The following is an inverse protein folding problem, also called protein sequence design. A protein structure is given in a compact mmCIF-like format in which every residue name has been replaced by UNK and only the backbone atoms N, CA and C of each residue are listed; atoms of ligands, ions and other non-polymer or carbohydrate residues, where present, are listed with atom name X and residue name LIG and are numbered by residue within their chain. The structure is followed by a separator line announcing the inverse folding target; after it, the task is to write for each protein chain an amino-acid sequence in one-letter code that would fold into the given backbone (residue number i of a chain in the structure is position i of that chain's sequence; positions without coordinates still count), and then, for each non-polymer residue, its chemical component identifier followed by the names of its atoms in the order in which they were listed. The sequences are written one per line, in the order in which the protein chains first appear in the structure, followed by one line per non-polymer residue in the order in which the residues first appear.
data_IF_751774824652
#
_entry.id   IF_751774824652
#
_cell.length_a   1.000
_cell.length_b   1.000
_cell.length_c   1.000
_cell.angle_alpha   90.00
_cell.angle_beta   90.00
_cell.angle_gamma   90.00
#
_symmetry.space_group_name_H-M   'P 1'
#
loop_
_entity.id
_entity.type
_entity.pdbx_description
1 polymer ?
#
# COMPACT_ATOMS: atom_id res chain seq x y z
N UNK A 1 -10.51 19.55 -7.09
CA UNK A 1 -11.07 18.67 -6.55
C UNK A 1 -9.93 17.79 -5.17
N UNK A 2 -8.76 18.26 -5.11
CA UNK A 2 -7.77 18.08 -4.48
C UNK A 2 -8.34 17.70 -2.92
N UNK A 3 -8.93 18.62 -2.66
CA UNK A 3 -9.62 19.12 -1.20
C UNK A 3 -10.92 18.42 -0.66
N UNK A 4 -11.18 17.39 -1.96
CA UNK A 4 -12.52 16.57 -2.25
C UNK A 4 -12.64 16.12 -0.69
N UNK A 5 -14.02 16.07 -0.09
CA UNK A 5 -14.39 14.99 1.71
C UNK A 5 -14.22 13.52 1.05
N UNK A 6 -14.61 13.36 -0.23
CA UNK A 6 -14.75 12.20 -1.26
C UNK A 6 -13.43 11.70 -1.37
N UNK A 7 -12.28 11.93 -0.52
CA UNK A 7 -10.62 11.35 -0.62
C UNK A 7 -11.04 10.64 0.98
N UNK A 8 -11.85 11.14 1.94
CA UNK A 8 -11.78 9.84 3.22
C UNK A 8 -12.76 8.43 2.23
N UNK A 9 -13.11 8.73 1.79
CA UNK A 9 -14.59 7.30 1.34
C UNK A 9 -13.18 6.75 0.69
N UNK A 10 -12.47 7.23 -0.34
CA UNK A 10 -11.11 6.28 -0.78
C UNK A 10 -10.29 5.82 -0.01
N UNK A 11 -10.12 6.68 1.00
CA UNK A 11 -8.64 6.10 1.64
C UNK A 11 -9.81 5.02 2.81
N UNK A 12 -10.88 4.85 3.05
CA UNK A 12 -11.53 4.17 3.70
C UNK A 12 -11.65 2.58 3.02
N UNK A 13 -11.97 2.77 1.79
CA UNK A 13 -12.10 1.54 0.91
C UNK A 13 -10.78 1.20 0.65
N UNK A 14 -9.90 2.26 0.54
CA UNK A 14 -8.24 1.39 0.56
C UNK A 14 -7.86 0.75 1.21
N UNK A 15 -8.17 0.71 2.71
CA UNK A 15 -7.88 0.18 4.26
C UNK A 15 -8.48 -1.16 3.88
N UNK A 16 -10.19 -1.11 3.91
CA UNK A 16 -10.59 -2.16 3.78
C UNK A 16 -10.17 -3.26 2.66
N UNK A 17 -10.00 -2.41 1.21
CA UNK A 17 -9.00 -3.37 0.28
C UNK A 17 -8.00 -4.16 0.79
N UNK A 18 -6.80 -3.18 1.51
CA UNK A 18 -5.42 -3.56 2.39
C UNK A 18 -6.11 -5.22 3.16
N UNK A 19 -7.08 -4.65 4.06
CA UNK A 19 -7.34 -6.33 4.92
C UNK A 19 -7.77 -7.18 4.07
N UNK A 20 -8.51 -6.82 2.72
CA UNK A 20 -9.27 -8.01 2.17
C UNK A 20 -8.33 -9.10 1.67
N UNK A 21 -7.51 -8.46 1.33
CA UNK A 21 -5.56 -8.93 0.25
C UNK A 21 -4.85 -9.52 1.09
N UNK A 22 -4.32 -8.34 1.95
CA UNK A 22 -3.04 -9.15 3.04
C UNK A 22 -3.76 -9.20 3.67
N UNK A 23 -4.58 -9.89 4.63
CA UNK A 23 -4.85 -10.92 5.58
C UNK A 23 -5.05 -12.16 5.17
N UNK A 24 -5.70 -12.07 3.76
CA UNK A 24 -5.44 -13.56 3.20
C UNK A 24 -4.00 -14.06 2.59
N UNK A 25 -3.03 -13.23 2.07
CA UNK A 25 -1.67 -13.56 1.53
C UNK A 25 -0.72 -13.92 2.77
N UNK A 26 -0.99 -13.51 4.42
CA UNK A 26 -0.27 -14.22 5.49
C UNK A 26 0.14 -15.29 5.92
N UNK A 27 0.61 -16.04 6.27
CA UNK A 27 1.00 -17.30 6.52
C UNK A 27 0.40 -17.87 8.16
N UNK A 28 0.72 -16.64 8.91
CA UNK A 28 0.71 -16.72 10.86
C UNK A 28 -0.21 -15.51 10.94
N UNK A 29 -0.40 -15.96 12.19
CA UNK A 29 -0.81 -14.25 12.85
C UNK A 29 0.22 -13.48 13.00
N UNK A 30 1.28 -14.10 13.33
CA UNK A 30 2.26 -12.55 13.44
C UNK A 30 2.52 -11.65 12.49
N UNK A 31 2.73 -12.54 11.19
CA UNK A 31 2.66 -11.93 9.97
C UNK A 31 1.37 -10.79 9.94
N UNK A 32 -0.21 -11.57 9.70
CA UNK A 32 -1.32 -10.51 10.03
C UNK A 32 -1.24 -9.59 11.27
N UNK A 33 -0.62 -9.46 12.18
CA UNK A 33 -0.44 -8.58 13.16
C UNK A 33 0.52 -7.34 12.50
N UNK A 34 1.62 -7.86 11.72
CA UNK A 34 2.60 -6.87 11.38
C UNK A 34 1.79 -6.60 9.92
N UNK A 35 1.23 -6.58 9.22
CA UNK A 35 0.54 -6.29 7.95
C UNK A 35 -0.64 -5.32 8.13
N UNK A 36 -1.03 -5.51 9.30
CA UNK A 36 -2.06 -4.47 10.32
C UNK A 36 -1.80 -3.03 10.39
N UNK A 37 -0.41 -2.94 10.47
CA UNK A 37 0.15 -1.50 11.00
C UNK A 37 0.50 -0.86 9.74
N UNK A 38 0.29 -1.61 8.14
CA UNK A 38 0.88 -1.34 6.97
C UNK A 38 0.54 -0.20 6.60
N UNK A 39 -1.24 0.40 6.74
CA UNK A 39 -2.09 1.68 6.42
C UNK A 39 -1.79 2.57 7.32
N UNK A 40 -1.16 2.48 8.47
CA UNK A 40 -0.59 3.00 9.75
C UNK A 40 0.73 3.49 9.52
N UNK A 41 1.25 3.24 9.10
CA UNK A 41 2.84 3.48 8.80
C UNK A 41 2.88 3.69 7.76
N UNK A 42 2.09 4.07 6.63
CA UNK A 42 1.95 4.63 5.54
C UNK A 42 1.38 6.17 5.50
N UNK A 43 1.16 6.32 6.53
CA UNK A 43 0.66 7.68 6.64
C UNK A 43 1.00 8.59 7.97
N UNK A 44 2.37 7.83 8.57
CA UNK A 44 3.54 8.76 9.33
C UNK A 44 4.42 9.36 8.43
N UNK A 45 4.69 9.24 7.28
CA UNK A 45 5.65 10.34 6.71
C UNK A 45 4.63 11.09 5.84
N UNK A 46 3.78 11.13 5.39
CA UNK A 46 2.57 12.17 5.09
C UNK A 46 2.16 13.14 5.84
N UNK A 47 2.07 12.58 6.78
CA UNK A 47 1.73 13.34 8.30
C UNK A 47 2.62 14.22 8.74
N UNK A 48 4.06 13.75 8.52
CA UNK A 48 4.81 14.60 8.79
C UNK A 48 5.39 15.69 7.59
N UNK A 49 5.19 15.30 6.43
CA UNK A 49 5.20 16.13 5.26
C UNK A 49 4.07 17.40 5.56
N UNK A 50 2.57 17.03 6.07
CA UNK A 50 1.99 18.13 6.01
C UNK A 50 2.10 18.90 7.18
N UNK A 51 2.57 18.18 8.08
CA UNK A 51 3.03 19.11 9.52
C UNK A 51 4.45 20.08 9.04
N UNK A 52 5.24 19.80 8.39
CA UNK A 52 6.37 20.34 8.03
C UNK A 52 6.05 21.47 6.86
N UNK A 53 5.26 21.07 5.86
CA UNK A 53 4.18 21.82 5.18
C UNK A 53 3.49 22.86 5.03
N UNK A 54 2.75 22.77 6.10
CA UNK A 54 1.50 23.45 6.86
C UNK A 54 0.51 23.69 5.72
N UNK A 55 0.71 22.55 5.18
CA UNK A 55 -0.82 22.07 4.35
C UNK A 55 -1.54 21.38 5.03
N UNK A 56 -2.72 21.48 4.68
CA UNK A 56 -3.85 20.52 4.97
C UNK A 56 -3.77 18.78 4.61
N UNK A 57 -4.20 18.00 5.57
CA UNK A 57 -3.80 17.00 5.19
C UNK A 57 -4.48 16.43 4.20
N UNK A 58 -5.87 16.72 3.55
CA UNK A 58 -6.60 16.55 2.89
C UNK A 58 -6.22 16.41 1.43
N UNK A 59 -5.27 17.72 0.99
CA UNK A 59 -4.67 17.55 -0.16
C UNK A 59 -3.20 16.21 -0.30
N UNK A 60 -3.04 15.51 0.61
CA UNK A 60 -2.17 14.57 0.53
C UNK A 60 -2.68 12.98 0.47
N UNK A 61 -4.54 13.36 0.97
CA UNK A 61 -4.73 12.07 0.70
C UNK A 61 -4.56 11.22 -0.41
N UNK A 62 -4.96 11.54 -1.59
CA UNK A 62 -4.46 10.18 -2.84
C UNK A 62 -3.50 10.15 -2.52
N UNK A 63 -2.28 10.55 -2.30
CA UNK A 63 -1.40 10.21 -2.33
C UNK A 63 -1.37 8.76 -1.47
N UNK A 64 -2.14 9.14 -0.18
CA UNK A 64 -2.27 8.26 0.92
C UNK A 64 -2.90 6.92 0.46
N UNK A 65 -4.10 7.30 -0.35
CA UNK A 65 -4.68 5.91 -0.94
C UNK A 65 -3.80 5.44 -1.97
N UNK A 66 -3.14 5.76 -2.60
CA UNK A 66 -2.41 5.65 -3.58
C UNK A 66 -1.28 4.22 -3.10
N UNK A 67 -0.56 4.87 -2.68
CA UNK A 67 0.87 3.99 -1.27
C UNK A 67 -0.51 2.93 -0.52
N UNK A 68 -1.77 2.70 0.19
CA UNK A 68 -2.34 2.03 0.50
C UNK A 68 -2.88 1.15 0.11
N UNK A 69 -3.39 1.46 -1.59
CA UNK A 69 -4.15 0.28 -2.51
C UNK A 69 -2.79 -0.45 -3.17
N UNK A 70 -1.73 0.49 -3.70
CA UNK A 70 -0.58 -0.31 -4.47
C UNK A 70 -0.07 -1.80 -4.14
N UNK A 71 0.15 -1.55 -2.68
CA UNK A 71 0.75 -3.15 -1.95
C UNK A 71 -0.31 -3.93 -2.60
N UNK A 72 -1.89 -3.97 -2.06
CA UNK A 72 -2.27 -5.17 -2.19
C UNK A 72 -2.55 -5.25 -3.82
N UNK A 73 -2.47 -4.21 -4.85
CA UNK A 73 -2.61 -4.32 -6.37
C UNK A 73 -1.40 -5.36 -6.85
N UNK A 74 -0.53 -4.74 -5.85
CA UNK A 74 1.26 -5.88 -6.43
C UNK A 74 1.17 -6.96 -6.19
N UNK A 75 0.03 -7.78 -5.25
CA UNK A 75 -0.16 -8.79 -4.21
C UNK A 75 -1.53 -9.69 -5.12
N UNK A 76 -2.37 -9.12 -5.81
CA UNK A 76 -3.62 -9.53 -6.34
C UNK A 76 -3.13 -10.79 -7.38
N UNK A 77 -4.03 -12.05 -6.93
CA UNK A 77 -3.93 -13.16 -8.01
C UNK A 77 -2.60 -13.86 -7.67
N UNK A 78 -1.85 -13.56 -6.09
CA UNK A 78 -0.31 -14.33 -5.70
C UNK A 78 -0.34 -14.41 -4.56
N UNK A 79 -1.48 -14.33 -3.81
CA UNK A 79 -1.29 -14.64 -2.20
C UNK A 79 -0.44 -15.87 -1.76
N UNK A 80 -0.56 -16.68 -2.37
CA UNK A 80 -0.38 -18.08 -2.48
C UNK A 80 1.24 -18.10 -2.40
N UNK A 81 1.45 -17.24 -3.52
CA UNK A 81 3.28 -17.06 -3.46
C UNK A 81 3.64 -16.88 -2.43
N UNK A 82 3.41 -15.36 -2.48
CA UNK A 82 3.94 -14.39 -1.23
C UNK A 82 3.46 -15.28 0.16
N UNK A 83 2.51 -16.26 0.53
CA UNK A 83 2.10 -17.04 1.76
C UNK A 83 3.41 -18.15 1.71
N UNK A 84 3.98 -18.62 0.84
CA UNK A 84 5.00 -19.45 0.68
C UNK A 84 6.57 -18.93 1.04
N UNK A 85 6.46 -17.68 0.37
CA UNK A 85 7.88 -16.74 0.13
C UNK A 85 8.09 -16.84 1.62
N UNK A 86 7.07 -16.24 2.42
CA UNK A 86 6.83 -15.80 3.78
C UNK A 86 6.84 -16.40 4.86
N UNK A 87 6.21 -18.13 4.64
CA UNK A 87 6.31 -18.96 5.44
C UNK A 87 8.12 -19.58 5.71
N UNK A 88 8.38 -19.52 4.29
CA UNK A 88 10.32 -19.78 4.09
C UNK A 88 11.18 -18.80 4.38
N UNK A 89 11.54 -18.46 5.63
CA UNK A 89 12.57 -17.06 6.25
C UNK A 89 14.03 -17.50 5.13
N UNK A 90 14.49 -18.65 4.80
CA UNK A 90 15.61 -19.26 3.94
C UNK A 90 15.46 -19.01 2.69
N UNK A 91 14.40 -18.71 1.94
CA UNK A 91 14.38 -18.18 0.33
C UNK A 91 15.36 -17.32 -0.04
N UNK A 92 16.64 -17.74 -0.84
CA UNK A 92 16.86 -16.57 -1.47
C UNK A 92 16.17 -15.79 -2.55
N UNK A 93 16.32 -14.70 -2.52
CA UNK A 93 15.91 -13.37 -2.49
C UNK A 93 15.23 -13.14 -4.41
N UNK A 94 16.37 -14.16 -5.14
CA UNK A 94 16.22 -13.85 -6.11
C UNK A 94 15.38 -15.49 -6.44
N UNK A 95 14.60 -16.17 -5.93
CA UNK A 95 14.13 -17.75 -5.87
C UNK A 95 12.83 -17.11 -5.63
N UNK A 96 12.48 -15.87 -4.54
CA UNK A 96 11.60 -15.05 -3.93
C UNK A 96 10.88 -14.32 -5.30
N UNK A 97 11.47 -13.77 -6.15
CA UNK A 97 11.33 -12.80 -7.07
C UNK A 97 10.28 -13.68 -8.07
N UNK A 98 9.34 -13.05 -8.41
CA UNK A 98 8.81 -13.52 -9.58
C UNK A 98 7.89 -12.39 -10.32
N UNK A 99 6.72 -12.97 -11.28
CA UNK A 99 5.53 -11.87 -11.84
C UNK A 99 5.01 -10.79 -11.15
N UNK A 100 4.76 -11.70 -9.60
CA UNK A 100 4.17 -10.68 -8.72
C UNK A 100 5.47 -9.26 -8.08
N UNK A 101 6.34 -9.67 -8.24
CA UNK A 101 7.74 -8.68 -7.88
C UNK A 101 7.21 -7.39 -8.92
N UNK A 102 7.49 -7.93 -10.20
CA UNK A 102 7.36 -6.77 -11.16
C UNK A 102 5.55 -6.20 -11.12
N UNK A 103 5.06 -7.00 -10.77
CA UNK A 103 3.46 -6.36 -10.74
C UNK A 103 3.54 -5.50 -9.59
N UNK A 104 3.99 -5.78 -8.32
CA UNK A 104 4.11 -4.75 -7.47
C UNK A 104 4.82 -3.21 -7.77
N UNK A 105 6.30 -3.40 -8.13
CA UNK A 105 6.85 -2.70 -8.44
C UNK A 105 5.99 -1.56 -9.24
N UNK A 106 5.51 -2.24 -10.84
CA UNK A 106 4.51 -1.11 -11.85
C UNK A 106 3.22 -0.96 -10.88
N UNK A 107 2.60 -1.77 -10.18
CA UNK A 107 1.72 -1.01 -9.13
C UNK A 107 1.65 0.15 -8.25
N UNK A 108 2.98 -0.11 -7.69
CA UNK A 108 3.35 1.00 -6.92
C UNK A 108 3.95 2.25 -8.13
N UNK A 109 4.85 2.17 -8.82
CA UNK A 109 4.91 3.28 -9.90
C UNK A 109 4.06 4.01 -10.26
N UNK A 110 3.25 3.10 -10.84
CA UNK A 110 1.86 3.69 -11.78
C UNK A 110 1.07 4.67 -10.59
N UNK A 111 0.53 3.65 -9.37
CA UNK A 111 -0.48 4.95 -8.45
C UNK A 111 -0.04 5.82 -7.93
N UNK A 112 1.32 5.49 -7.11
CA UNK A 112 2.04 6.69 -6.73
C UNK A 112 2.34 7.77 -7.56
N UNK A 113 2.81 7.72 -8.82
CA UNK A 113 3.78 8.29 -9.83
C UNK A 113 2.15 9.24 -10.24
N UNK A 114 0.95 8.35 -10.49
CA UNK A 114 -0.29 8.84 -10.97
C UNK A 114 -0.63 10.06 -9.58
N UNK A 115 -1.34 9.74 -8.46
CA UNK A 115 -1.10 10.31 -7.31
C UNK A 115 -0.16 11.49 -7.05
N UNK A 116 1.17 11.41 -7.56
CA UNK A 116 1.87 12.32 -7.54
C UNK A 116 1.84 13.92 -8.28
N UNK A 117 1.82 13.54 -9.66
CA UNK A 117 1.03 14.13 -10.99
C UNK A 117 0.17 14.96 -10.44
N UNK A 118 -1.36 13.90 -9.77
CA UNK A 118 -2.90 14.53 -9.66
C UNK A 118 -2.72 15.77 -8.40
N UNK A 119 -1.52 15.76 -7.04
CA UNK A 119 -1.53 16.07 -6.59
C UNK A 119 -0.49 17.33 -7.07
N UNK A 120 0.77 17.12 -7.49
CA UNK A 120 1.62 18.53 -8.27
C UNK A 120 1.02 19.28 -9.36
N UNK A 121 0.13 18.74 -9.80
CA UNK A 121 -0.76 19.82 -11.09
C UNK A 121 -1.88 20.33 -10.42
#
# INVERSE_FOLDING_TARGET
MRNSPWWWLFAAISIVLWFAVMLRAMPTRKHKALVSLGPVLALVPLVAYSLKAEEPFTEMLPIYCALVVSVPMGILGHHKALREVLADPDVPYGEATGPWTLQAACSMAVLVGLAAYYVGG
#
